data_IF_576421166438
#
_entry.id   IF_576421166438
#
_cell.length_a   1.000
_cell.length_b   1.000
_cell.length_c   1.000
_cell.angle_alpha   90.00
_cell.angle_beta   90.00
_cell.angle_gamma   90.00
#
_symmetry.space_group_name_H-M   'P 1'
#
loop_
_entity.id
_entity.type
_entity.pdbx_description
1 polymer ?
#
# COMPACT_ATOMS: atom_id res chain seq x y z
N UNK A 1 15.80 -14.83 2.32
CA UNK A 1 15.62 -13.39 1.76
C UNK A 1 14.16 -13.40 1.90
N UNK A 2 13.87 -11.98 2.83
CA UNK A 2 12.23 -12.18 3.30
C UNK A 2 11.44 -12.10 1.80
N UNK A 3 10.31 -12.61 1.62
CA UNK A 3 9.78 -12.53 0.79
C UNK A 3 8.54 -11.28 0.91
N UNK A 4 8.65 -10.63 -0.38
CA UNK A 4 7.71 -8.79 -0.31
C UNK A 4 6.91 -9.15 -1.45
N UNK A 5 5.46 -8.55 -0.99
CA UNK A 5 4.63 -8.58 -2.12
C UNK A 5 4.10 -7.32 -2.06
N UNK A 6 4.17 -6.53 -3.45
CA UNK A 6 2.95 -5.32 -3.11
C UNK A 6 2.15 -5.39 -4.38
N UNK A 7 0.56 -5.36 -3.96
CA UNK A 7 -0.72 -5.79 -3.94
C UNK A 7 -1.31 -4.61 -4.36
N UNK A 8 -1.89 -3.72 -5.42
CA UNK A 8 -2.14 -2.61 -6.21
C UNK A 8 -2.93 -2.31 -7.28
N UNK A 9 -3.78 -1.68 -7.02
CA UNK A 9 -5.17 -1.07 -7.63
C UNK A 9 -4.38 0.39 -8.48
N UNK A 10 -4.53 -0.02 -9.83
CA UNK A 10 -4.42 1.52 -10.62
C UNK A 10 -5.36 1.76 -11.65
N UNK A 11 -6.46 2.34 -11.60
CA UNK A 11 -7.09 2.90 -12.47
C UNK A 11 -6.71 3.67 -13.70
N UNK A 12 -5.46 4.51 -13.45
CA UNK A 12 -4.65 5.57 -14.25
C UNK A 12 -3.32 5.45 -14.97
N UNK A 13 -3.15 4.23 -14.24
CA UNK A 13 -1.12 3.86 -14.34
C UNK A 13 -0.54 4.71 -13.42
N UNK A 14 -0.71 5.80 -12.66
CA UNK A 14 -0.14 6.64 -11.70
C UNK A 14 0.38 5.29 -10.07
N UNK A 15 -0.48 4.67 -9.75
CA UNK A 15 -0.63 3.84 -8.75
C UNK A 15 0.36 2.87 -9.28
N UNK A 16 0.22 2.08 -10.32
CA UNK A 16 1.31 1.51 -10.73
C UNK A 16 2.78 1.90 -11.15
N UNK A 17 2.81 2.71 -11.78
CA UNK A 17 4.06 3.77 -12.06
C UNK A 17 4.85 3.41 -9.98
N UNK A 18 3.81 3.84 -9.37
CA UNK A 18 4.81 4.24 -7.91
C UNK A 18 4.86 2.48 -7.56
N UNK A 19 4.23 1.61 -7.75
CA UNK A 19 4.50 0.23 -7.05
C UNK A 19 5.57 -0.60 -7.81
N UNK A 20 5.58 -0.21 -9.15
CA UNK A 20 6.90 -0.49 -10.06
C UNK A 20 8.00 0.26 -9.19
N UNK A 21 7.80 1.10 -8.34
CA UNK A 21 9.53 1.57 -8.12
C UNK A 21 9.34 1.00 -6.64
N UNK A 22 8.72 0.59 -5.64
CA UNK A 22 8.29 0.05 -4.25
C UNK A 22 8.99 -0.79 -4.48
N UNK A 23 8.69 -2.07 -4.90
CA UNK A 23 8.79 -3.22 -5.59
C UNK A 23 10.09 -3.65 -6.12
N UNK A 24 10.35 -2.83 -6.98
CA UNK A 24 12.21 -2.76 -7.02
C UNK A 24 13.02 -2.20 -6.12
N UNK A 25 11.79 -1.41 -5.31
CA UNK A 25 13.49 -1.02 -4.02
C UNK A 25 13.64 -2.13 -2.82
N UNK A 26 12.15 -3.23 -2.58
CA UNK A 26 12.41 -3.52 -1.88
C UNK A 26 12.12 -5.19 -2.34
N UNK A 27 12.70 -5.36 -4.31
CA UNK A 27 13.10 -6.68 -4.32
C UNK A 27 11.79 -7.90 -4.36
N UNK A 28 10.44 -7.10 -4.45
CA UNK A 28 9.37 -7.70 -4.25
C UNK A 28 8.39 -7.92 -5.47
N UNK A 29 7.52 -9.13 -5.41
CA UNK A 29 6.80 -9.61 -6.59
C UNK A 29 5.71 -8.37 -6.40
N UNK A 30 5.22 -8.35 -7.92
CA UNK A 30 3.78 -7.37 -7.82
C UNK A 30 2.65 -8.30 -8.12
N UNK A 31 1.07 -7.90 -7.55
CA UNK A 31 0.71 -8.34 -7.70
C UNK A 31 -0.86 -6.98 -8.22
N UNK A 32 -1.34 -7.38 -9.40
CA UNK A 32 -2.16 -6.11 -9.82
C UNK A 32 -3.66 -6.42 -9.60
N UNK A 33 -4.60 -5.58 -8.98
CA UNK A 33 -5.94 -6.06 -8.53
C UNK A 33 -6.51 -5.52 -9.96
N UNK A 34 -7.26 -6.14 -10.72
CA UNK A 34 -7.55 -6.35 -11.75
C UNK A 34 -8.91 -4.93 -11.73
N UNK A 35 -9.31 -4.57 -12.83
CA UNK A 35 -10.56 -3.43 -13.21
C UNK A 35 -11.86 -3.69 -11.83
N UNK A 36 -12.06 -5.21 -12.30
CA UNK A 36 -13.42 -5.38 -11.65
C UNK A 36 -13.01 -5.87 -9.88
N UNK A 37 -11.60 -5.83 -9.30
CA UNK A 37 -11.44 -5.75 -8.37
C UNK A 37 -10.95 -7.31 -7.53
N UNK A 38 -10.34 -8.51 -8.58
CA UNK A 38 -10.31 -9.26 -7.86
C UNK A 38 -8.30 -9.53 -8.65
N UNK A 39 -8.39 -10.35 -7.77
CA UNK A 39 -6.57 -11.45 -8.03
C UNK A 39 -7.15 -12.50 -8.26
N UNK A 40 -5.82 -13.22 -8.93
CA UNK A 40 -5.91 -14.30 -9.25
C UNK A 40 -5.88 -15.51 -7.74
N UNK A 41 -5.38 -16.69 -8.33
CA UNK A 41 -5.48 -17.47 -6.75
C UNK A 41 -3.72 -17.67 -6.60
N UNK A 42 -3.00 -17.41 -8.04
CA UNK A 42 -2.09 -17.66 -7.61
C UNK A 42 -1.47 -16.86 -6.54
N UNK A 43 -1.70 -15.32 -7.18
CA UNK A 43 -1.57 -14.04 -6.64
C UNK A 43 -1.89 -14.04 -5.05
N UNK A 44 -3.37 -14.75 -4.87
CA UNK A 44 -3.59 -14.73 -3.33
C UNK A 44 -2.62 -15.90 -2.47
N UNK A 45 -2.21 -16.82 -3.23
CA UNK A 45 -1.05 -18.08 -2.50
C UNK A 45 0.34 -17.21 -2.78
N UNK A 46 0.65 -16.42 -3.53
CA UNK A 46 1.85 -15.46 -3.18
C UNK A 46 1.58 -14.84 -2.04
N UNK A 47 0.66 -13.76 -2.16
CA UNK A 47 0.26 -13.00 -0.91
C UNK A 47 0.16 -14.09 0.38
N UNK A 48 -0.10 -15.35 0.65
CA UNK A 48 -0.35 -15.89 1.86
C UNK A 48 1.19 -16.44 2.24
N UNK A 49 1.82 -16.51 0.98
CA UNK A 49 3.46 -17.27 1.64
C UNK A 49 4.57 -16.25 1.56
N UNK A 50 4.12 -14.69 1.69
CA UNK A 50 4.69 -13.34 1.72
C UNK A 50 5.64 -13.60 3.53
N UNK A 51 6.13 -13.02 3.50
CA UNK A 51 6.48 -12.68 4.73
C UNK A 51 6.35 -11.18 5.23
N UNK A 52 6.15 -9.77 3.97
CA UNK A 52 5.95 -8.84 4.19
C UNK A 52 4.53 -8.10 3.02
N UNK A 53 3.45 -7.28 3.16
CA UNK A 53 2.96 -7.19 2.21
C UNK A 53 2.43 -5.33 1.84
N UNK A 54 2.85 -5.11 0.97
CA UNK A 54 2.88 -3.75 0.68
C UNK A 54 1.80 -3.31 0.01
N UNK A 55 0.72 -2.34 0.94
CA UNK A 55 -0.50 -2.52 -0.07
C UNK A 55 -0.74 -0.93 -0.93
N UNK A 56 -1.06 -0.58 -1.84
CA UNK A 56 -1.32 0.14 -3.33
C UNK A 56 -2.53 0.29 -3.59
N UNK A 57 -2.95 1.68 -3.67
CA UNK A 57 -4.57 2.19 -4.07
C UNK A 57 -3.82 3.80 -4.18
N UNK A 58 -4.82 4.27 -5.16
CA UNK A 58 -5.38 5.71 -5.52
C UNK A 58 -6.06 5.84 -4.45
N UNK A 59 -6.53 7.31 -4.37
CA UNK A 59 -7.04 8.14 -3.39
C UNK A 59 -8.57 8.48 -4.40
N UNK A 60 -9.61 7.98 -3.90
CA UNK A 60 -10.79 8.38 -4.97
C UNK A 60 -11.88 8.30 -3.86
N UNK A 61 -12.24 9.72 -4.19
CA UNK A 61 -13.46 10.07 -3.27
C UNK A 61 -13.10 9.86 -1.80
N UNK A 62 -11.41 10.37 -1.34
CA UNK A 62 -10.91 10.32 0.00
C UNK A 62 -10.96 9.28 0.81
N UNK A 63 -10.30 7.94 -0.09
CA UNK A 63 -10.46 6.54 0.30
C UNK A 63 -9.65 5.92 -0.70
N UNK A 64 -9.65 4.74 0.04
CA UNK A 64 -9.32 3.55 -1.62
C UNK A 64 -10.17 3.53 -2.54
N UNK A 65 -9.62 2.79 -3.66
CA UNK A 65 -10.64 2.97 -4.64
C UNK A 65 -11.48 1.46 -4.39
N UNK A 66 -12.68 1.21 -5.15
CA UNK A 66 -13.49 0.57 -4.40
C UNK A 66 -12.97 -1.12 -4.79
N UNK A 67 -12.00 -1.02 -6.41
CA UNK A 67 -11.56 -2.79 -6.34
C UNK A 67 -10.63 -2.79 -5.20
N UNK A 68 -9.89 -2.16 -5.06
CA UNK A 68 -8.73 -2.42 -3.87
C UNK A 68 -9.76 -2.50 -2.30
N UNK A 69 -10.71 -1.96 -2.59
CA UNK A 69 -12.07 -1.84 -1.49
C UNK A 69 -12.57 -3.50 -1.17
N UNK A 70 -12.84 -4.00 -2.62
CA UNK A 70 -13.44 -5.48 -2.44
C UNK A 70 -12.12 -6.18 -2.47
N UNK A 71 -11.02 -6.32 -3.15
CA UNK A 71 -10.14 -7.03 -2.50
C UNK A 71 -9.79 -7.76 -1.21
N UNK A 72 -10.06 -6.13 -0.76
CA UNK A 72 -9.73 -6.48 1.30
C UNK A 72 -10.68 -6.66 1.92
N UNK A 73 -12.31 -6.77 1.34
CA UNK A 73 -13.26 -7.57 1.57
C UNK A 73 -13.11 -9.05 1.16
N UNK A 74 -12.60 -9.30 0.01
CA UNK A 74 -12.07 -11.03 -0.26
C UNK A 74 -11.16 -11.78 0.53
N UNK A 75 -10.08 -10.75 1.25
CA UNK A 75 -9.26 -11.07 2.42
C UNK A 75 -9.50 -11.46 3.54
N UNK A 76 -10.95 -11.31 3.89
CA UNK A 76 -11.86 -11.92 4.59
C UNK A 76 -11.58 -13.33 5.17
N UNK A 77 -11.23 -13.83 4.41
CA UNK A 77 -11.14 -15.70 4.30
C UNK A 77 -9.72 -15.83 4.96
N UNK A 78 -8.31 -15.25 4.61
CA UNK A 78 -7.57 -14.88 5.44
C UNK A 78 -7.10 -14.64 6.83
N UNK A 79 -8.31 -13.38 7.05
CA UNK A 79 -8.51 -13.08 7.89
C UNK A 79 -9.12 -14.05 9.43
N UNK A 80 -10.74 -14.82 8.47
CA UNK A 80 -10.48 -15.49 9.70
C UNK A 80 -9.68 -16.93 10.05
N UNK A 81 -8.76 -17.22 9.31
CA UNK A 81 -7.75 -18.16 9.46
C UNK A 81 -6.74 -17.60 10.28
N UNK A 82 -6.66 -16.53 10.36
CA UNK A 82 -5.36 -15.70 10.61
C UNK A 82 -4.36 -16.21 9.67
N UNK A 83 -4.32 -16.03 8.77
CA UNK A 83 -3.29 -16.67 7.59
C UNK A 83 -1.96 -15.48 7.75
N UNK A 84 -2.47 -14.54 7.18
CA UNK A 84 -1.85 -12.87 7.57
C UNK A 84 -0.96 -12.66 9.05
N UNK A 85 -1.31 -13.13 9.72
CA UNK A 85 -0.57 -12.54 11.26
C UNK A 85 0.50 -12.63 11.29
N UNK A 86 1.01 -11.36 11.75
CA UNK A 86 2.85 -11.24 12.38
C UNK A 86 3.21 -10.68 10.74
N UNK A 87 2.50 -11.04 9.50
CA UNK A 87 3.16 -10.65 8.89
C UNK A 87 3.44 -8.90 8.98
N UNK A 88 4.17 -8.43 8.09
CA UNK A 88 4.95 -6.83 7.88
C UNK A 88 3.90 -6.61 7.16
N UNK A 89 3.62 -5.33 7.09
CA UNK A 89 2.17 -3.95 6.20
C UNK A 89 3.13 -2.88 6.41
N UNK A 90 3.28 -2.45 5.18
CA UNK A 90 3.49 -0.68 4.55
C UNK A 90 1.76 -0.59 3.55
N UNK A 91 2.20 1.09 3.23
CA UNK A 91 1.42 0.89 2.11
C UNK A 91 1.87 2.44 1.36
N UNK A 92 0.97 2.59 0.05
CA UNK A 92 1.37 4.25 -0.35
C UNK A 92 -0.17 4.07 -0.62
N UNK A 93 -0.25 5.51 -1.38
CA UNK A 93 -1.40 6.09 -2.20
C UNK A 93 -1.11 6.81 -3.05
N UNK A 94 -2.07 7.24 -3.77
CA UNK A 94 -1.74 8.40 -5.24
C UNK A 94 -2.89 9.15 -5.19
N UNK A 95 -2.54 10.82 -4.94
CA UNK A 95 -4.00 11.24 -5.64
C UNK A 95 -3.52 12.47 -6.29
N UNK A 96 -4.51 13.07 -7.52
CA UNK A 96 -4.38 14.28 -8.09
C UNK A 96 -3.92 15.27 -7.64
N UNK A 97 -3.94 15.87 -6.73
CA UNK A 97 -3.66 17.02 -5.79
C UNK A 97 -2.48 16.37 -4.82
N UNK A 98 -1.49 17.24 -4.09
CA UNK A 98 -0.25 17.18 -3.32
C UNK A 98 -1.01 16.67 -2.29
N UNK A 99 -1.95 17.70 -1.37
CA UNK A 99 -2.37 16.74 -0.29
C UNK A 99 -3.82 16.35 -0.17
N UNK A 100 -4.15 16.04 -1.42
CA UNK A 100 -5.43 14.98 -1.55
C UNK A 100 -5.65 14.26 -0.33
N UNK A 101 -6.33 14.55 0.25
CA UNK A 101 -6.96 13.44 1.52
C UNK A 101 -6.26 11.96 1.45
N UNK A 102 -5.17 11.82 1.18
CA UNK A 102 -4.00 10.36 0.70
C UNK A 102 -3.98 9.80 2.25
N UNK A 103 -3.96 10.75 3.24
CA UNK A 103 -4.14 10.22 4.77
C UNK A 103 -5.29 9.31 5.31
N UNK A 104 -6.49 9.68 4.89
CA UNK A 104 -7.76 8.35 5.33
C UNK A 104 -7.13 7.32 4.25
N UNK A 105 -7.08 7.71 3.28
CA UNK A 105 -6.64 6.20 2.22
C UNK A 105 -5.04 5.28 3.31
N UNK A 106 -4.71 5.95 3.53
CA UNK A 106 -3.42 5.54 4.33
C UNK A 106 -3.87 4.79 5.49
N UNK A 107 -4.63 5.76 6.31
CA UNK A 107 -5.35 5.19 7.85
C UNK A 107 -5.86 4.12 7.39
N UNK A 108 -6.92 3.74 6.21
CA UNK A 108 -7.71 2.30 5.89
C UNK A 108 -6.42 1.50 6.10
N UNK A 109 -5.71 1.59 4.97
CA UNK A 109 -4.83 0.43 4.75
C UNK A 109 -3.84 0.19 6.25
N UNK A 110 -3.28 0.87 6.85
CA UNK A 110 -3.04 0.63 8.28
C UNK A 110 -4.26 0.04 9.07
N UNK A 111 -5.53 0.23 9.23
CA UNK A 111 -6.39 -0.57 9.57
C UNK A 111 -6.80 -1.67 9.09
N UNK A 112 -6.45 -2.03 7.66
CA UNK A 112 -6.61 -3.34 7.32
C UNK A 112 -5.08 -4.07 7.71
N UNK A 113 -4.35 -4.19 7.76
CA UNK A 113 -2.82 -4.61 8.52
C UNK A 113 -3.24 -4.64 9.71
N UNK A 114 -4.03 -3.94 10.14
CA UNK A 114 -4.21 -4.19 11.79
C UNK A 114 -5.59 -5.28 12.29
N UNK A 115 -6.27 -5.39 11.54
CA UNK A 115 -7.57 -6.52 11.25
C UNK A 115 -6.92 -7.57 10.84
N UNK A 116 -5.71 -7.84 10.16
CA UNK A 116 -5.32 -9.45 9.78
C UNK A 116 -4.21 -9.22 10.88
N UNK A 117 -4.24 -8.51 11.90
CA UNK A 117 -3.03 -9.07 13.17
C UNK A 117 -1.73 -8.32 12.41
N UNK A 118 -1.56 -7.99 11.91
CA UNK A 118 0.18 -7.72 11.06
C UNK A 118 0.53 -6.02 12.12
N UNK A 119 1.95 -6.08 11.61
CA UNK A 119 3.01 -5.07 11.82
C UNK A 119 2.63 -4.31 10.78
N UNK A 120 2.77 -2.99 11.36
CA UNK A 120 2.99 -1.78 10.39
C UNK A 120 4.25 -0.84 10.13
N UNK A 121 4.73 -0.72 9.15
CA UNK A 121 6.14 -0.48 8.96
C UNK A 121 6.21 1.00 8.38
N UNK A 122 6.12 2.13 9.44
CA UNK A 122 6.21 3.41 8.42
C UNK A 122 7.38 3.25 7.74
N UNK A 123 7.72 4.89 6.61
CA UNK A 123 8.35 4.99 6.09
C UNK A 123 10.12 5.15 6.67
N UNK A 124 10.02 5.60 8.14
CA UNK A 124 11.15 5.71 8.86
C UNK A 124 12.21 7.09 8.74
N UNK A 125 11.64 7.90 7.45
CA UNK A 125 12.51 9.06 7.29
C UNK A 125 11.73 10.48 8.00
N UNK A 126 12.97 11.34 8.54
CA UNK A 126 12.44 12.70 8.96
C UNK A 126 12.36 13.29 7.96
N UNK A 127 11.24 14.55 8.34
CA UNK A 127 10.75 15.25 7.19
C UNK A 127 11.62 16.69 6.89
N UNK A 128 11.42 16.77 5.45
CA UNK A 128 12.76 17.69 5.36
C UNK A 128 11.85 19.20 5.34
N UNK A 129 12.67 19.41 6.57
CA UNK A 129 12.02 20.70 7.50
C UNK A 129 13.03 22.10 7.74
N UNK A 130 14.29 21.99 7.12
CA UNK A 130 14.87 22.80 7.39
C UNK A 130 14.60 24.21 6.23
N UNK A 131 15.55 25.16 6.60
CA UNK A 131 15.46 26.59 6.17
C UNK A 131 15.82 26.25 4.76
N UNK A 132 16.81 25.19 4.49
CA UNK A 132 16.90 25.07 2.95
C UNK A 132 16.28 24.26 2.23
N UNK A 133 15.23 23.59 3.01
CA UNK A 133 14.46 22.38 2.29
C UNK A 133 13.41 22.82 0.69
N UNK A 134 13.42 22.37 0.01
CA UNK A 134 12.72 22.61 -1.71
C UNK A 134 11.24 21.53 -1.41
N UNK A 135 10.90 21.98 -2.51
CA UNK A 135 9.63 21.16 -2.74
C UNK A 135 10.44 19.58 -2.94
N UNK A 136 11.06 19.27 -3.68
CA UNK A 136 11.39 17.87 -4.15
C UNK A 136 12.46 17.25 -3.21
N UNK A 137 12.43 17.65 -2.23
CA UNK A 137 13.42 17.14 -1.43
C UNK A 137 12.78 15.79 -0.44
N UNK A 138 13.47 14.99 -0.56
CA UNK A 138 12.66 13.75 0.00
C UNK A 138 11.73 13.68 1.34
N UNK A 139 10.89 13.35 1.53
CA UNK A 139 9.73 13.57 2.73
C UNK A 139 9.63 15.24 2.92
N UNK A 140 9.48 15.96 2.11
CA UNK A 140 9.18 17.11 2.17
C UNK A 140 7.89 17.71 3.11
N UNK A 141 7.22 16.72 3.07
CA UNK A 141 5.65 17.45 3.11
C UNK A 141 5.79 16.75 5.03
N UNK A 142 6.37 15.53 5.57
CA UNK A 142 6.90 15.23 6.59
C UNK A 142 5.42 14.19 6.85
N UNK A 143 5.11 13.69 5.96
CA UNK A 143 4.40 12.50 6.23
C UNK A 143 4.89 11.28 6.15
N UNK A 144 4.79 10.31 7.40
CA UNK A 144 5.85 9.50 7.70
C UNK A 144 4.79 7.80 6.38
N UNK A 145 4.06 8.72 5.83
CA UNK A 145 3.18 7.77 4.81
C UNK A 145 3.92 7.95 3.74
N UNK A 146 4.27 7.22 2.55
CA UNK A 146 4.75 7.83 1.41
C UNK A 146 3.58 8.74 0.10
N UNK A 147 4.56 9.71 0.40
CA UNK A 147 3.35 10.83 -0.22
C UNK A 147 4.53 10.99 -1.89
N UNK A 148 3.35 10.94 -2.93
CA UNK A 148 3.81 11.21 -3.98
C UNK A 148 2.89 11.82 -5.39
#
# INVERSE_FOLDING_TARGET
MAKTVVVYHSGYGHTQFIAQSVAKGANAQLVAIDADGNVSESDWAALDAADAIVFGSPTYMGNVSWQFKKFADASSKRWFTRAWQDKLFAGFSVSASLNGDKGMTLAYLQTLASQHGGLWVSLGLPPANSSAATRNDVNNLGLSLIHI
#
